data_IF_098567939879
#
_entry.id   IF_098567939879
#
_cell.length_a   1.000
_cell.length_b   1.000
_cell.length_c   1.000
_cell.angle_alpha   90.00
_cell.angle_beta   90.00
_cell.angle_gamma   90.00
#
_symmetry.space_group_name_H-M   'P 1'
#
loop_
_entity.id
_entity.type
_entity.pdbx_description
1 polymer ?
#
# COMPACT_ATOMS: atom_id res chain seq x y z
N UNK A 1 10.16 -4.75 9.15
CA UNK A 1 9.94 -3.80 7.74
C UNK A 1 10.10 -2.62 7.63
N UNK A 2 11.02 -2.30 6.67
CA UNK A 2 11.08 -1.17 6.31
C UNK A 2 10.93 -0.57 5.14
N UNK A 3 10.77 0.83 4.98
CA UNK A 3 9.76 1.84 4.04
C UNK A 3 11.09 1.85 3.42
N UNK A 4 11.30 1.54 1.65
CA UNK A 4 12.32 1.28 0.93
C UNK A 4 11.63 2.39 0.08
N UNK A 5 10.75 3.30 -0.38
CA UNK A 5 10.11 3.93 -0.91
C UNK A 5 9.56 4.17 -1.90
N UNK A 6 9.08 4.95 -3.14
CA UNK A 6 8.66 4.44 -4.69
C UNK A 6 7.32 4.06 -4.13
N UNK A 7 6.33 5.00 -2.73
CA UNK A 7 5.06 4.59 -3.44
C UNK A 7 4.24 5.86 -3.74
N UNK A 8 3.25 5.09 -4.47
CA UNK A 8 2.24 5.95 -5.41
C UNK A 8 1.02 4.78 -5.47
N UNK A 9 -0.16 6.01 -5.24
CA UNK A 9 -1.19 5.51 -5.38
C UNK A 9 -2.20 6.22 -6.14
N UNK A 10 -3.21 5.23 -6.95
CA UNK A 10 -3.84 6.01 -7.98
C UNK A 10 -5.23 5.24 -8.44
N UNK A 11 -6.53 6.38 -8.88
CA UNK A 11 -7.42 5.38 -8.95
C UNK A 11 -7.59 5.36 -10.97
N UNK A 12 -7.84 4.04 -10.77
CA UNK A 12 -8.00 3.63 -12.39
C UNK A 12 -9.71 3.90 -12.31
N UNK A 13 -9.80 4.93 -13.37
CA UNK A 13 -11.38 4.95 -13.15
C UNK A 13 -12.16 4.37 -15.27
N UNK A 14 -10.94 3.44 -16.07
CA UNK A 14 -11.21 3.17 -17.49
C UNK A 14 -12.47 3.05 -17.38
N UNK A 15 -13.21 3.05 -18.34
CA UNK A 15 -14.55 2.26 -18.91
C UNK A 15 -13.93 1.00 -19.46
N UNK A 16 -15.30 -0.25 -18.21
CA UNK A 16 -15.07 -1.73 -18.60
C UNK A 16 -15.82 -2.05 -17.51
N UNK A 17 -16.01 -3.58 -17.76
CA UNK A 17 -17.18 -4.13 -16.36
C UNK A 17 -16.47 -4.66 -15.18
N UNK A 18 -15.26 -3.47 -14.81
CA UNK A 18 -14.40 -3.91 -13.45
C UNK A 18 -15.08 -2.39 -12.86
N UNK A 19 -15.10 -2.15 -11.74
CA UNK A 19 -15.65 -0.91 -10.61
C UNK A 19 -13.90 -0.40 -10.95
N UNK A 20 -14.22 0.95 -10.56
CA UNK A 20 -12.50 1.74 -10.79
C UNK A 20 -12.06 1.23 -8.95
N UNK A 21 -10.78 1.27 -9.57
CA UNK A 21 -9.91 0.20 -8.54
C UNK A 21 -8.80 1.40 -8.29
N UNK A 22 -8.36 1.56 -6.67
CA UNK A 22 -7.50 2.29 -6.39
C UNK A 22 -6.10 1.16 -5.80
N UNK A 23 -5.13 1.50 -6.89
CA UNK A 23 -4.29 0.90 -7.33
C UNK A 23 -3.17 1.75 -6.54
N UNK A 24 -2.21 0.83 -5.28
CA UNK A 24 -0.71 1.07 -4.29
C UNK A 24 0.04 0.70 -4.83
N UNK A 25 1.20 1.01 -5.11
CA UNK A 25 2.53 0.42 -5.02
C UNK A 25 3.24 0.76 -4.28
N UNK A 26 4.65 0.27 -3.79
CA UNK A 26 5.88 0.97 -3.43
C UNK A 26 6.66 -0.36 -2.85
N UNK A 27 7.72 0.11 -2.15
CA UNK A 27 8.32 -1.07 -2.09
C UNK A 27 8.93 -0.92 -0.23
N UNK A 28 9.44 -2.08 0.43
CA UNK A 28 9.84 -2.50 1.36
C UNK A 28 11.09 -2.87 1.72
N UNK A 29 11.88 -3.11 2.81
CA UNK A 29 13.24 -4.27 2.81
C UNK A 29 13.14 -4.86 4.45
N UNK A 30 12.72 -5.87 4.46
CA UNK A 30 12.79 -6.75 5.34
C UNK A 30 14.24 -7.52 5.75
N UNK A 31 14.96 -7.66 6.99
CA UNK A 31 16.11 -7.65 7.83
C UNK A 31 16.11 -9.16 6.99
N UNK A 32 15.73 -10.04 6.72
CA UNK A 32 16.33 -11.39 6.52
C UNK A 32 15.49 -12.03 4.85
N UNK A 33 15.28 -13.09 4.52
CA UNK A 33 14.35 -13.76 3.44
C UNK A 33 13.93 -14.82 4.15
N UNK A 34 13.23 -14.75 3.11
CA UNK A 34 12.21 -15.68 3.76
C UNK A 34 10.41 -14.59 4.04
N UNK A 35 10.66 -13.55 4.25
CA UNK A 35 9.50 -12.37 4.00
C UNK A 35 8.50 -12.78 3.76
N UNK A 36 7.07 -12.74 3.78
CA UNK A 36 5.64 -12.58 3.01
C UNK A 36 5.49 -11.16 3.43
N UNK A 37 5.09 -10.66 2.04
CA UNK A 37 5.06 -8.92 2.73
C UNK A 37 3.31 -8.71 1.38
N UNK A 38 2.49 -7.76 2.12
CA UNK A 38 1.38 -7.71 0.91
C UNK A 38 0.47 -6.16 1.98
N UNK A 39 -0.01 -5.88 0.92
CA UNK A 39 -1.07 -4.12 1.29
C UNK A 39 -2.22 -5.12 1.73
N UNK A 40 -3.15 -4.61 2.61
CA UNK A 40 -4.32 -4.47 3.14
C UNK A 40 -4.77 -3.80 2.90
N UNK A 41 -6.22 -3.50 2.48
CA UNK A 41 -7.21 -2.24 2.77
C UNK A 41 -7.20 -2.20 4.63
N UNK A 42 -6.88 -0.80 5.01
CA UNK A 42 -6.93 -0.14 6.22
C UNK A 42 -8.18 0.59 5.91
N UNK A 43 -8.84 0.73 7.80
CA UNK A 43 -10.36 1.94 8.21
C UNK A 43 -9.86 3.41 6.80
N UNK A 44 -11.45 3.74 6.90
CA UNK A 44 -10.93 5.19 6.36
C UNK A 44 -10.97 6.36 7.56
N UNK A 45 -10.35 7.20 7.01
CA UNK A 45 -10.56 8.85 8.30
C UNK A 45 -11.31 9.27 7.44
N UNK A 46 -12.58 9.42 8.30
CA UNK A 46 -13.56 10.22 7.57
C UNK A 46 -14.10 11.85 7.80
N UNK A 47 -12.69 12.57 7.62
CA UNK A 47 -13.17 14.02 6.61
C UNK A 47 -13.26 14.07 5.70
N UNK A 48 -13.23 15.27 4.74
CA UNK A 48 -13.61 14.99 3.40
C UNK A 48 -12.90 16.28 2.71
N UNK A 49 -12.40 15.94 1.83
CA UNK A 49 -12.70 14.52 1.36
C UNK A 49 -11.92 13.03 2.03
N UNK A 50 -11.87 11.90 2.31
CA UNK A 50 -11.60 11.03 3.17
C UNK A 50 -10.38 10.94 2.55
N UNK A 51 -9.69 9.90 3.60
CA UNK A 51 -7.97 9.87 3.90
C UNK A 51 -8.28 7.86 3.66
N UNK A 52 -7.78 7.30 3.19
CA UNK A 52 -8.06 5.75 2.71
C UNK A 52 -6.61 5.67 3.58
N UNK A 53 -6.77 4.81 4.76
CA UNK A 53 -5.46 4.12 4.62
C UNK A 53 -5.25 2.91 4.26
N UNK A 54 -3.93 2.29 4.43
CA UNK A 54 -3.80 0.84 3.71
C UNK A 54 -2.51 0.44 4.62
N UNK A 55 -2.31 -0.92 4.69
CA UNK A 55 -1.86 -1.37 5.91
C UNK A 55 -0.86 -2.20 4.54
N UNK A 56 0.53 -2.21 5.03
CA UNK A 56 2.01 -2.96 5.11
C UNK A 56 1.51 -4.22 6.09
N UNK A 57 1.18 -5.26 5.46
CA UNK A 57 1.50 -6.42 6.62
C UNK A 57 2.79 -7.61 5.84
N UNK A 58 3.14 -8.22 6.75
CA UNK A 58 4.24 -8.67 6.74
C UNK A 58 4.30 -9.99 7.58
N UNK A 59 4.72 -11.26 7.10
CA UNK A 59 4.83 -12.31 7.80
C UNK A 59 6.49 -12.91 7.57
N UNK A 60 7.39 -13.18 8.44
CA UNK A 60 8.58 -13.77 8.57
C UNK A 60 8.28 -15.42 8.76
N UNK A 61 9.90 -15.21 7.91
CA UNK A 61 9.53 -16.71 8.10
C UNK A 61 9.63 -17.77 8.98
N UNK A 62 9.26 -19.04 9.49
CA UNK A 62 9.48 -19.98 10.08
C UNK A 62 10.27 -21.09 10.70
N UNK A 63 11.67 -20.88 9.85
CA UNK A 63 12.80 -21.41 9.88
C UNK A 63 13.72 -20.50 9.61
N UNK A 64 14.71 -20.95 9.38
CA UNK A 64 16.41 -20.28 9.23
C UNK A 64 16.48 -19.62 7.91
N UNK A 65 16.95 -18.63 7.96
CA UNK A 65 16.47 -17.39 7.17
C UNK A 65 17.72 -17.10 6.62
N UNK A 66 17.96 -16.29 5.72
CA UNK A 66 19.31 -15.63 4.96
C UNK A 66 19.94 -14.31 5.66
N UNK A 67 20.67 -14.17 6.47
CA UNK A 67 20.36 -13.12 7.33
C UNK A 67 21.19 -11.72 6.28
N UNK A 68 20.29 -11.51 5.01
CA UNK A 68 20.70 -10.47 4.07
C UNK A 68 19.05 -9.44 3.69
N UNK A 69 19.31 -7.97 3.95
CA UNK A 69 18.69 -7.58 3.45
C UNK A 69 17.82 -7.97 1.81
N UNK A 70 16.39 -8.04 2.03
CA UNK A 70 15.72 -8.22 0.70
C UNK A 70 14.63 -7.16 0.14
N UNK A 71 14.96 -6.61 -0.99
CA UNK A 71 13.62 -5.34 -0.99
C UNK A 71 12.79 -5.81 -1.72
N UNK A 72 11.18 -5.81 -0.98
CA UNK A 72 10.21 -6.69 -1.90
C UNK A 72 9.20 -5.19 -2.42
N UNK A 73 8.81 -5.48 -3.95
CA UNK A 73 7.82 -4.45 -4.34
C UNK A 73 6.74 -4.99 -4.12
N UNK A 74 5.74 -4.41 -3.32
CA UNK A 74 4.09 -4.95 -3.25
C UNK A 74 3.32 -4.07 -3.51
N UNK A 75 2.03 -4.24 -4.14
CA UNK A 75 1.30 -3.73 -5.07
C UNK A 75 0.07 -4.41 -3.86
N UNK A 76 -1.12 -3.22 -4.03
CA UNK A 76 -2.54 -4.07 -4.05
C UNK A 76 -3.65 -3.32 -5.21
N UNK A 77 -4.64 -4.08 -5.22
CA UNK A 77 -5.73 -3.42 -5.89
C UNK A 77 -6.74 -3.45 -4.80
N UNK A 78 -7.83 -1.99 -5.28
CA UNK A 78 -8.98 -2.35 -3.65
C UNK A 78 -10.10 -1.40 -4.37
N UNK A 79 -10.95 -1.61 -4.07
CA UNK A 79 -12.38 -1.06 -4.56
C UNK A 79 -12.31 0.86 -4.06
N UNK A 80 -12.47 1.57 -5.06
CA UNK A 80 -12.58 2.99 -4.97
C UNK A 80 -13.31 3.13 -4.50
N UNK A 81 -13.13 4.75 -3.60
CA UNK A 81 -14.28 4.81 -3.14
C UNK A 81 -14.30 5.92 -4.50
N UNK A 82 -15.38 7.07 -4.25
CA UNK A 82 -15.70 8.28 -5.22
C UNK A 82 -15.12 8.87 -4.97
N UNK A 83 -14.40 9.30 -3.88
CA UNK A 83 -13.17 10.20 -3.59
C UNK A 83 -12.02 10.43 -2.80
N UNK A 84 -11.15 11.06 -2.89
CA UNK A 84 -9.69 10.56 -2.26
C UNK A 84 -8.99 11.90 -1.67
N UNK A 85 -9.42 12.51 -0.49
CA UNK A 85 -8.15 13.38 0.13
C UNK A 85 -7.05 13.05 0.05
N UNK A 86 -6.60 11.56 0.30
CA UNK A 86 -5.30 11.00 0.26
C UNK A 86 -5.16 9.63 0.35
N UNK A 87 -4.24 8.81 0.75
CA UNK A 87 -3.57 7.92 0.99
C UNK A 87 -2.63 7.66 1.46
N UNK A 88 -2.80 7.31 2.64
CA UNK A 88 -2.06 6.53 4.13
C UNK A 88 -1.45 5.39 4.06
N UNK A 89 -0.03 5.01 3.55
CA UNK A 89 0.63 3.23 3.85
C UNK A 89 1.05 3.76 5.26
N UNK A 90 0.73 2.65 5.67
CA UNK A 90 1.26 2.19 7.11
C UNK A 90 2.20 0.83 7.52
N UNK A 91 2.41 0.51 8.68
CA UNK A 91 2.86 -0.25 8.90
C UNK A 91 3.33 -0.04 9.84
N UNK A 92 1.87 -0.91 10.73
CA UNK A 92 1.73 -0.73 12.32
C UNK A 92 1.87 0.71 12.89
N UNK A 93 1.87 1.27 13.86
CA UNK A 93 1.42 2.82 14.30
C UNK A 93 2.83 3.93 13.10
N UNK A 94 3.93 3.23 12.17
CA UNK A 94 4.74 3.94 11.71
C UNK A 94 3.73 4.45 10.02
N UNK A 95 4.01 5.54 9.69
CA UNK A 95 3.46 5.97 8.15
C UNK A 95 4.56 5.98 7.30
N UNK A 96 4.48 5.38 6.50
CA UNK A 96 5.04 5.42 5.57
C UNK A 96 5.42 6.26 4.34
N UNK A 97 4.31 6.63 3.53
CA UNK A 97 3.43 7.44 3.00
C UNK A 97 2.41 8.07 3.25
N UNK A 98 2.31 9.44 2.92
CA UNK A 98 1.16 10.12 2.89
C UNK A 98 1.17 10.90 1.71
N UNK A 99 0.63 10.34 0.39
CA UNK A 99 0.15 10.37 -0.67
C UNK A 99 -0.88 11.25 -0.93
N UNK A 100 -0.99 12.69 -1.14
CA UNK A 100 -1.98 13.66 -1.99
C UNK A 100 -1.50 14.34 -3.01
N UNK A 101 -1.78 14.84 -3.74
CA UNK A 101 -3.48 14.24 -4.13
C UNK A 101 -3.32 12.55 -4.87
N UNK A 102 -4.46 11.95 -4.79
CA UNK A 102 -4.32 10.43 -5.35
C UNK A 102 -4.44 10.73 -7.25
N UNK A 103 -4.08 10.48 -7.73
CA UNK A 103 -4.33 10.49 -9.64
C UNK A 103 -4.99 10.13 -9.82
N UNK A 104 -5.69 10.44 -10.81
CA UNK A 104 -6.74 9.75 -11.61
C UNK A 104 -6.30 9.08 -12.73
N UNK A 105 -6.62 8.07 -13.50
CA UNK A 105 -6.31 7.66 -14.71
C UNK A 105 -7.78 7.31 -15.02
N UNK A 106 -7.94 7.79 -16.20
CA UNK A 106 -9.40 7.96 -17.04
C UNK A 106 -9.60 7.42 -18.58
#
# INVERSE_FOLDING_TARGET
VRDAGGWRAWVDRMPGPDRPKLWVTGRVTSPTGGYRVWLELGPVQEIHPPIQQVLVRAQGPSGGATQALVTHEVRGSFEALPEYGGVMVRCGSEVLADIRPVEQAH
#
